data_IF_557132503567
#
_entry.id   IF_557132503567
#
_cell.length_a   1.000
_cell.length_b   1.000
_cell.length_c   1.000
_cell.angle_alpha   90.00
_cell.angle_beta   90.00
_cell.angle_gamma   90.00
#
_symmetry.space_group_name_H-M   'P 1'
#
loop_
_entity.id
_entity.type
_entity.pdbx_description
1 polymer ?
#
# COMPACT_ATOMS: atom_id res chain seq x y z
N UNK A 1 38.61 -9.09 19.28
CA UNK A 1 36.73 -8.87 19.57
C UNK A 1 36.44 -9.08 18.17
N UNK A 2 35.18 -9.76 17.96
CA UNK A 2 34.55 -10.21 16.74
C UNK A 2 32.97 -10.45 16.86
N UNK A 3 32.18 -9.71 16.02
CA UNK A 3 30.78 -9.73 16.08
C UNK A 3 30.14 -8.75 16.97
N UNK A 4 28.68 -8.75 17.31
CA UNK A 4 28.21 -7.69 17.77
C UNK A 4 28.29 -7.84 19.10
N UNK A 5 28.18 -6.51 20.04
CA UNK A 5 28.92 -6.40 21.59
C UNK A 5 27.73 -6.20 22.12
N UNK A 6 26.60 -7.55 22.56
CA UNK A 6 25.17 -7.26 22.93
C UNK A 6 25.37 -7.47 24.13
N UNK A 7 26.55 -8.23 25.13
CA UNK A 7 26.44 -8.47 26.45
C UNK A 7 27.98 -7.85 27.07
N UNK A 8 27.77 -7.26 27.96
CA UNK A 8 28.61 -6.63 29.03
C UNK A 8 28.85 -7.69 30.22
N UNK A 9 30.43 -7.24 30.18
CA UNK A 9 30.85 -7.82 31.06
C UNK A 9 30.98 -7.60 33.00
N UNK A 10 31.07 -6.43 32.50
CA UNK A 10 30.46 -5.52 34.32
C UNK A 10 29.72 -4.40 34.59
N UNK A 11 28.61 -4.55 33.24
CA UNK A 11 27.53 -4.15 33.95
C UNK A 11 25.79 -3.80 33.50
N UNK A 12 25.05 -3.42 33.79
CA UNK A 12 23.81 -3.88 33.03
C UNK A 12 23.80 -3.76 31.60
N UNK A 13 22.65 -4.43 31.28
CA UNK A 13 22.27 -4.51 29.82
C UNK A 13 21.17 -4.23 29.81
N UNK A 14 20.14 -3.45 28.99
CA UNK A 14 19.01 -2.78 28.40
C UNK A 14 17.99 -3.69 28.29
N UNK A 15 17.56 -5.07 28.09
CA UNK A 15 17.39 -6.07 27.36
C UNK A 15 15.74 -5.85 26.97
N UNK A 16 15.19 -5.22 27.78
CA UNK A 16 13.62 -4.73 27.88
C UNK A 16 12.88 -3.92 27.57
N UNK A 17 14.15 -3.16 26.61
CA UNK A 17 13.73 -2.13 25.86
C UNK A 17 12.99 -2.26 24.57
N UNK A 18 13.33 -3.10 24.32
CA UNK A 18 13.19 -4.06 22.51
C UNK A 18 11.53 -4.36 22.78
N UNK A 19 10.69 -4.24 23.78
CA UNK A 19 9.60 -4.33 24.17
C UNK A 19 8.58 -2.49 24.95
N UNK A 20 9.47 -2.73 25.56
CA UNK A 20 8.94 -1.14 26.06
C UNK A 20 8.27 -0.56 24.94
N UNK A 21 6.65 0.32 24.70
CA UNK A 21 5.76 0.64 24.10
C UNK A 21 6.16 0.13 22.63
N UNK A 22 5.66 -1.18 22.61
CA UNK A 22 5.61 -2.13 21.19
C UNK A 22 4.61 -1.50 20.49
N UNK A 23 4.24 -0.25 19.97
CA UNK A 23 3.21 0.65 19.76
C UNK A 23 4.46 1.36 18.61
N UNK A 24 4.78 2.16 19.61
CA UNK A 24 6.15 2.88 18.80
C UNK A 24 7.05 2.11 17.84
N UNK A 25 6.96 0.78 18.41
CA UNK A 25 8.00 -0.01 17.43
C UNK A 25 7.41 -0.18 16.40
N UNK A 26 6.53 -0.44 16.57
CA UNK A 26 5.51 -1.33 15.21
C UNK A 26 5.36 -0.12 14.54
N UNK A 27 5.15 1.46 14.33
CA UNK A 27 5.00 2.19 13.69
C UNK A 27 6.07 2.50 13.20
N UNK A 28 7.28 3.04 14.10
CA UNK A 28 8.82 2.48 13.34
C UNK A 28 9.04 1.95 12.28
N UNK A 29 8.70 0.47 12.56
CA UNK A 29 8.77 -0.72 11.36
C UNK A 29 8.10 -0.31 10.39
N UNK A 30 7.13 0.16 10.39
CA UNK A 30 6.16 0.20 9.32
C UNK A 30 6.08 1.50 8.48
N UNK A 31 6.46 2.42 9.17
CA UNK A 31 7.25 3.89 8.37
C UNK A 31 8.52 3.60 8.14
N UNK A 32 9.55 2.71 8.59
CA UNK A 32 10.97 2.56 7.26
C UNK A 32 10.50 1.87 6.44
N UNK A 33 9.71 0.58 6.68
CA UNK A 33 9.64 0.10 5.35
C UNK A 33 8.72 0.78 4.28
N UNK A 34 7.75 1.45 4.58
CA UNK A 34 7.01 2.45 3.55
C UNK A 34 8.05 3.90 2.88
N UNK A 35 8.63 3.85 3.51
CA UNK A 35 9.90 4.78 3.05
C UNK A 35 10.56 4.07 2.02
N UNK A 36 11.80 2.89 2.29
CA UNK A 36 12.61 2.76 1.99
C UNK A 36 12.31 1.84 1.03
N UNK A 37 10.86 0.77 0.79
CA UNK A 37 10.76 -0.32 0.21
C UNK A 37 9.50 -0.01 -0.84
N UNK A 38 8.51 1.61 -0.36
CA UNK A 38 7.56 1.75 -0.99
C UNK A 38 7.76 3.29 -1.85
N UNK A 39 7.70 4.09 -1.23
CA UNK A 39 7.72 5.59 -1.61
C UNK A 39 8.87 6.04 -2.37
N UNK A 40 10.64 5.02 -1.88
CA UNK A 40 11.50 5.75 -2.87
C UNK A 40 11.52 5.26 -4.20
N UNK A 41 11.71 3.83 -3.84
CA UNK A 41 11.15 2.96 -5.32
C UNK A 41 10.27 3.92 -5.98
N UNK A 42 9.15 4.07 -5.46
CA UNK A 42 8.04 4.66 -6.45
C UNK A 42 8.27 6.11 -7.39
N UNK A 43 9.37 6.39 -6.05
CA UNK A 43 9.81 7.94 -6.51
C UNK A 43 10.18 8.26 -7.64
N UNK A 44 11.61 7.33 -7.62
CA UNK A 44 11.88 6.99 -8.62
C UNK A 44 12.20 6.63 -9.83
N UNK A 45 11.04 5.73 -9.89
CA UNK A 45 10.39 5.33 -10.89
C UNK A 45 9.15 5.97 -11.83
N UNK A 46 8.76 7.16 -10.95
CA UNK A 46 7.80 8.53 -11.29
C UNK A 46 9.50 9.69 -11.69
N UNK A 47 10.54 9.98 -11.51
CA UNK A 47 11.50 10.06 -11.84
C UNK A 47 11.87 10.11 -12.87
N UNK A 48 12.11 8.61 -13.73
CA UNK A 48 12.45 8.10 -14.55
C UNK A 48 11.38 8.55 -15.73
N UNK A 49 10.15 8.28 -15.46
CA UNK A 49 9.51 8.50 -16.13
C UNK A 49 9.33 10.30 -16.66
N UNK A 50 9.79 10.71 -16.47
CA UNK A 50 10.14 12.91 -16.41
C UNK A 50 9.87 13.61 -15.25
N UNK A 51 9.19 13.16 -13.81
CA UNK A 51 8.52 14.23 -13.33
C UNK A 51 10.02 14.32 -12.09
N UNK A 52 9.31 15.46 -11.07
CA UNK A 52 10.58 15.72 -10.33
C UNK A 52 10.32 14.81 -9.34
N UNK A 53 11.85 14.81 -8.59
CA UNK A 53 12.19 13.78 -7.28
C UNK A 53 11.96 15.23 -6.12
N UNK A 54 11.35 14.34 -5.06
CA UNK A 54 10.70 15.75 -4.62
C UNK A 54 11.79 15.36 -3.34
N UNK A 55 12.87 15.85 -3.56
CA UNK A 55 14.10 16.10 -2.64
C UNK A 55 13.89 16.74 -1.05
N UNK A 56 13.48 17.50 -0.96
CA UNK A 56 13.27 18.32 0.57
C UNK A 56 12.57 17.40 1.03
N UNK A 57 11.27 17.15 0.43
CA UNK A 57 10.18 16.14 1.21
C UNK A 57 10.40 15.61 1.88
N UNK A 58 11.60 14.13 1.04
CA UNK A 58 12.20 13.05 1.43
C UNK A 58 13.21 13.48 2.58
N UNK A 59 13.90 14.74 2.23
CA UNK A 59 14.69 14.82 3.24
C UNK A 59 13.81 14.98 4.88
N UNK A 60 12.89 16.01 4.76
CA UNK A 60 12.16 15.88 5.92
C UNK A 60 11.97 14.57 6.50
N UNK A 61 11.08 13.50 5.65
CA UNK A 61 10.80 12.30 6.36
C UNK A 61 11.56 11.80 7.12
N UNK A 62 13.15 11.79 6.65
CA UNK A 62 14.21 11.28 7.01
C UNK A 62 14.84 12.01 8.33
N UNK A 63 14.63 13.31 8.11
CA UNK A 63 14.88 14.18 9.60
C UNK A 63 13.98 13.59 10.96
N UNK A 64 12.89 13.49 10.68
CA UNK A 64 11.64 13.30 11.28
C UNK A 64 12.18 11.64 11.69
N UNK A 65 12.18 10.86 11.59
CA UNK A 65 12.86 9.24 11.59
C UNK A 65 14.21 9.30 12.01
N UNK A 66 14.98 10.09 12.04
CA UNK A 66 16.13 10.05 12.63
C UNK A 66 16.49 10.71 13.78
N UNK A 67 15.67 11.69 13.82
CA UNK A 67 14.98 13.04 15.37
C UNK A 67 14.49 11.54 16.64
N UNK A 68 13.54 10.16 15.75
CA UNK A 68 13.04 9.49 16.74
C UNK A 68 14.23 8.57 16.76
N UNK A 69 14.45 7.99 16.11
CA UNK A 69 15.97 7.38 16.06
C UNK A 69 16.95 7.13 17.29
N UNK A 70 17.47 8.59 18.11
CA UNK A 70 17.87 8.59 19.45
C UNK A 70 17.34 7.36 20.74
N UNK A 71 18.27 6.96 21.00
CA UNK A 71 18.29 5.65 21.84
C UNK A 71 17.04 5.97 22.72
N UNK A 72 17.21 7.16 24.00
CA UNK A 72 16.25 6.76 24.34
C UNK A 72 14.46 7.15 24.07
N UNK A 73 14.55 7.88 22.50
CA UNK A 73 13.18 7.93 22.20
C UNK A 73 13.08 6.18 21.48
N UNK A 74 14.09 5.93 20.65
CA UNK A 74 13.50 4.51 19.81
C UNK A 74 13.51 3.48 21.50
N UNK A 75 14.12 3.46 22.39
CA UNK A 75 13.91 2.63 23.60
C UNK A 75 12.83 3.45 24.39
N UNK A 76 11.87 4.08 23.97
CA UNK A 76 11.30 4.50 24.81
C UNK A 76 11.14 4.59 26.44
N UNK A 77 12.49 4.82 27.05
CA UNK A 77 12.93 4.91 28.51
C UNK A 77 13.24 6.73 28.55
N UNK A 78 11.93 7.73 27.94
CA UNK A 78 11.75 8.95 28.53
C UNK A 78 10.15 9.16 28.83
N UNK A 79 9.79 9.67 29.33
CA UNK A 79 8.45 10.89 29.86
C UNK A 79 7.59 10.10 28.62
N UNK A 80 5.83 10.15 29.33
CA UNK A 80 4.84 9.78 28.73
C UNK A 80 4.70 10.82 27.29
N UNK A 81 4.81 12.29 28.24
CA UNK A 81 5.25 13.73 27.02
C UNK A 81 5.97 13.09 26.16
N UNK A 82 7.06 12.83 26.41
CA UNK A 82 8.03 13.26 25.39
C UNK A 82 7.91 11.66 23.92
N UNK A 83 7.50 10.99 24.54
CA UNK A 83 6.82 9.82 24.13
C UNK A 83 5.33 9.96 22.92
N UNK A 84 4.67 10.81 23.55
CA UNK A 84 3.70 11.86 22.76
C UNK A 84 4.44 12.46 21.23
N UNK A 85 5.56 13.27 21.58
CA UNK A 85 6.27 13.94 20.37
C UNK A 85 6.81 12.91 20.07
N UNK A 86 7.79 12.15 19.85
CA UNK A 86 7.67 10.47 19.21
C UNK A 86 6.92 10.38 18.55
N UNK A 87 5.18 10.09 18.58
CA UNK A 87 4.38 9.21 17.62
C UNK A 87 4.13 10.37 16.81
N UNK A 88 4.06 11.50 17.23
CA UNK A 88 3.79 12.91 16.67
C UNK A 88 4.41 12.72 14.94
N UNK A 89 5.75 12.91 15.13
CA UNK A 89 6.65 12.95 14.56
C UNK A 89 6.48 11.69 13.32
N UNK A 90 6.38 10.28 14.10
CA UNK A 90 6.23 8.84 12.70
C UNK A 90 4.75 9.32 12.50
N UNK A 91 3.52 9.83 12.93
CA UNK A 91 2.38 10.54 12.52
C UNK A 91 3.29 11.34 10.86
N UNK A 92 3.49 12.23 11.24
CA UNK A 92 4.37 13.66 10.61
C UNK A 92 4.80 12.87 9.40
N UNK A 93 5.78 11.66 9.31
CA UNK A 93 7.20 11.09 8.12
C UNK A 93 5.94 10.05 7.44
N UNK A 94 5.03 9.25 8.46
CA UNK A 94 3.68 8.68 7.31
C UNK A 94 2.52 9.40 6.67
N UNK A 95 2.52 10.51 7.22
CA UNK A 95 1.39 11.09 6.15
C UNK A 95 1.71 11.96 5.14
N UNK A 96 3.26 12.91 5.28
CA UNK A 96 4.37 13.05 4.11
C UNK A 96 4.04 12.10 2.75
N UNK A 97 4.99 10.78 3.80
CA UNK A 97 5.54 9.57 2.45
C UNK A 97 4.39 9.24 1.96
N UNK A 98 2.87 9.30 2.60
CA UNK A 98 1.34 8.57 1.92
C UNK A 98 1.15 9.36 1.00
N UNK A 99 1.10 10.77 1.02
CA UNK A 99 0.61 12.16 0.12
C UNK A 99 1.99 11.94 -1.05
N UNK A 100 2.88 11.66 -1.03
CA UNK A 100 4.01 11.92 -1.86
C UNK A 100 3.74 10.26 -2.96
N UNK A 101 3.78 9.66 -1.70
CA UNK A 101 3.12 7.98 -2.96
C UNK A 101 1.96 8.33 -3.79
N UNK A 102 0.62 8.51 -2.98
CA UNK A 102 -0.60 8.73 -3.64
C UNK A 102 -0.45 10.00 -4.96
N UNK A 103 0.38 11.26 -4.62
CA UNK A 103 0.51 11.98 -5.90
C UNK A 103 1.62 11.45 -6.98
N UNK A 104 2.45 11.06 -6.84
CA UNK A 104 3.43 9.97 -7.63
C UNK A 104 3.15 8.50 -8.67
N UNK A 105 1.78 7.92 -7.31
CA UNK A 105 1.26 7.11 -8.51
C UNK A 105 0.40 7.17 -9.31
N UNK A 106 -0.27 8.67 -8.93
CA UNK A 106 -0.83 9.20 -10.35
C UNK A 106 -1.03 9.81 -11.42
N UNK A 107 0.72 10.27 -11.10
CA UNK A 107 1.63 11.02 -12.07
C UNK A 107 1.86 9.72 -13.15
N UNK A 108 2.26 8.98 -12.55
CA UNK A 108 2.55 7.25 -12.96
C UNK A 108 1.28 6.95 -14.11
N UNK A 109 0.23 6.90 -13.39
CA UNK A 109 -1.06 6.41 -13.85
C UNK A 109 -1.83 6.83 -15.04
N UNK A 110 -1.48 8.24 -14.88
CA UNK A 110 -2.12 9.56 -15.90
C UNK A 110 -1.09 9.30 -17.02
N UNK A 111 -0.07 8.80 -16.77
CA UNK A 111 0.84 9.16 -18.30
C UNK A 111 1.05 8.08 -19.22
N UNK A 112 0.34 6.65 -18.28
CA UNK A 112 -0.27 5.86 -19.43
C UNK A 112 -0.55 5.84 -20.55
N UNK A 113 -0.91 5.82 -22.24
CA UNK A 113 -1.97 6.04 -22.82
C UNK A 113 -2.59 4.71 -22.77
N UNK A 114 -3.63 5.07 -22.43
CA UNK A 114 -4.78 3.79 -22.71
C UNK A 114 -5.96 4.70 -22.72
N UNK A 115 -6.92 4.16 -23.81
CA UNK A 115 -7.92 4.93 -24.40
C UNK A 115 -8.99 4.49 -23.62
N UNK A 116 -9.31 3.69 -22.45
CA UNK A 116 -10.03 3.23 -21.81
C UNK A 116 -10.58 4.50 -21.10
N UNK A 117 -11.93 4.02 -20.39
CA UNK A 117 -12.90 5.15 -19.11
C UNK A 117 -11.93 5.22 -18.19
N UNK A 118 -11.90 3.73 -17.35
CA UNK A 118 -11.48 3.59 -16.10
C UNK A 118 -10.05 2.49 -16.29
N UNK A 119 -9.40 2.49 -15.52
CA UNK A 119 -7.90 1.45 -15.49
C UNK A 119 -7.31 1.49 -14.08
N UNK A 120 -6.82 0.86 -13.62
CA UNK A 120 -6.16 0.54 -12.58
C UNK A 120 -4.58 0.15 -12.58
N UNK A 121 -3.95 0.89 -12.38
CA UNK A 121 -2.50 1.14 -12.73
C UNK A 121 -2.23 0.27 -11.33
N UNK A 122 -1.06 -0.95 -11.34
CA UNK A 122 -0.40 -1.63 -9.86
C UNK A 122 1.60 -1.41 -10.30
N UNK A 123 1.40 -0.69 -9.23
CA UNK A 123 2.92 -0.66 -9.05
C UNK A 123 3.48 -1.48 -8.27
N UNK A 124 4.51 -2.30 -8.69
CA UNK A 124 5.21 -3.11 -7.83
C UNK A 124 6.87 -2.30 -7.50
N UNK A 125 6.83 -1.96 -6.30
CA UNK A 125 8.16 -1.40 -5.85
C UNK A 125 9.15 -2.34 -5.54
N UNK A 126 9.31 -3.92 -5.71
CA UNK A 126 10.20 -4.45 -5.29
C UNK A 126 10.89 -5.07 -6.20
N UNK A 127 12.14 -4.97 -5.91
CA UNK A 127 12.97 -5.92 -6.69
C UNK A 127 13.00 -7.30 -7.70
N UNK A 128 11.60 -7.55 -7.22
CA UNK A 128 11.36 -9.21 -7.71
C UNK A 128 10.17 -9.20 -8.60
N UNK A 129 9.61 -9.91 -9.48
CA UNK A 129 8.62 -10.13 -10.03
C UNK A 129 7.43 -10.78 -9.28
N UNK A 130 5.92 -10.23 -9.04
CA UNK A 130 5.14 -10.91 -8.22
C UNK A 130 3.74 -11.39 -9.36
N UNK A 131 3.20 -12.45 -8.58
CA UNK A 131 2.25 -12.95 -9.31
C UNK A 131 1.22 -13.82 -7.94
N UNK A 132 0.86 -12.63 -7.46
CA UNK A 132 -0.23 -12.43 -6.24
C UNK A 132 -1.46 -12.17 -6.48
N UNK A 133 -2.35 -12.31 -5.40
CA UNK A 133 -3.65 -12.16 -5.43
C UNK A 133 -3.46 -10.38 -4.48
N UNK A 134 -3.48 -9.73 -5.03
CA UNK A 134 -3.30 -8.38 -4.72
C UNK A 134 -5.07 -7.59 -4.08
N UNK A 135 -5.28 -7.33 -2.66
CA UNK A 135 -5.96 -7.04 -2.12
C UNK A 135 -6.36 -5.44 -1.73
N UNK A 136 -7.10 -4.57 -2.47
CA UNK A 136 -7.04 -2.83 -2.33
C UNK A 136 -7.97 -2.73 -2.32
N UNK A 137 -8.38 -1.62 -1.59
CA UNK A 137 -10.18 -0.93 -1.08
C UNK A 137 -9.20 0.59 -2.72
N UNK A 138 -10.30 0.42 -3.49
CA UNK A 138 -10.50 1.35 -4.45
C UNK A 138 -12.34 1.55 -4.76
N UNK A 139 -12.25 2.56 -5.98
CA UNK A 139 -13.51 2.58 -6.38
C UNK A 139 -13.85 2.09 -7.61
N UNK A 140 -14.84 1.07 -7.97
CA UNK A 140 -15.15 0.69 -8.87
C UNK A 140 -16.58 1.25 -9.54
N UNK A 141 -17.18 0.60 -10.80
CA UNK A 141 -17.96 0.99 -11.36
C UNK A 141 -19.33 0.04 -11.10
N UNK A 142 -20.42 0.72 -10.86
CA UNK A 142 -21.56 -0.63 -10.72
C UNK A 142 -22.11 -1.32 -11.85
N UNK A 143 -22.34 -2.62 -11.42
CA UNK A 143 -23.20 -3.57 -12.20
C UNK A 143 -21.40 -4.10 -12.82
N UNK A 144 -21.82 -5.32 -13.83
CA UNK A 144 -20.72 -6.43 -13.96
C UNK A 144 -19.44 -5.49 -15.15
N UNK A 145 -18.09 -5.88 -14.60
CA UNK A 145 -17.41 -5.44 -15.87
C UNK A 145 -16.77 -6.52 -15.24
N UNK A 146 -15.30 -6.49 -16.37
CA UNK A 146 -13.95 -7.45 -16.28
C UNK A 146 -13.25 -6.40 -16.14
N UNK A 147 -11.94 -7.43 -15.38
CA UNK A 147 -10.67 -6.38 -15.85
C UNK A 147 -9.61 -6.81 -16.79
N UNK A 148 -9.20 -6.50 -17.57
CA UNK A 148 -8.04 -6.68 -18.69
C UNK A 148 -7.06 -6.26 -18.39
N UNK A 149 -5.81 -7.39 -18.72
CA UNK A 149 -4.46 -6.86 -19.26
C UNK A 149 -4.04 -6.01 -20.22
N UNK A 150 -3.20 -5.83 -20.55
CA UNK A 150 -2.12 -4.89 -21.87
C UNK A 150 -2.83 -5.83 -23.27
N UNK A 151 -2.69 -7.09 -22.84
CA UNK A 151 -3.01 -8.04 -24.29
C UNK A 151 -4.43 -8.52 -24.16
N UNK A 152 -5.61 -8.11 -23.69
CA UNK A 152 -6.96 -7.68 -23.45
C UNK A 152 -7.01 -9.43 -22.48
N UNK A 153 -6.17 -9.86 -22.45
CA UNK A 153 -6.56 -11.07 -21.67
C UNK A 153 -7.69 -10.56 -19.91
N UNK A 154 -8.73 -11.47 -19.70
CA UNK A 154 -9.56 -11.43 -18.73
C UNK A 154 -8.21 -11.44 -17.24
N UNK A 155 -8.81 -10.91 -16.48
CA UNK A 155 -7.87 -11.14 -14.74
C UNK A 155 -9.57 -11.07 -14.06
N UNK A 156 -9.21 -12.11 -12.95
CA UNK A 156 -10.15 -12.74 -12.38
C UNK A 156 -10.08 -11.67 -11.06
N UNK A 157 -11.15 -11.52 -10.71
CA UNK A 157 -11.04 -10.42 -9.28
C UNK A 157 -12.18 -11.18 -8.55
N UNK A 158 -12.39 -10.76 -7.31
CA UNK A 158 -13.30 -11.19 -6.07
C UNK A 158 -13.83 -9.72 -5.71
N UNK A 159 -14.87 -9.30 -5.31
CA UNK A 159 -15.52 -8.30 -4.56
C UNK A 159 -15.55 -8.84 -3.06
N UNK A 160 -15.02 -8.58 -2.21
CA UNK A 160 -14.87 -8.80 -0.92
C UNK A 160 -16.11 -8.53 0.20
N UNK A 161 -16.06 -7.10 -0.32
CA UNK A 161 -17.12 -5.79 0.84
C UNK A 161 -17.23 -4.87 -0.40
N UNK A 162 -18.34 -3.92 -0.62
CA UNK A 162 -18.62 -2.75 -1.15
C UNK A 162 -19.48 -2.46 -0.84
N UNK A 163 -19.40 -0.52 -0.74
CA UNK A 163 -20.49 0.20 0.18
C UNK A 163 -20.66 1.33 -1.60
N UNK A 164 -22.15 1.51 -1.48
CA UNK A 164 -22.80 2.64 -2.76
C UNK A 164 -21.80 4.10 -1.93
N UNK A 165 -20.99 4.52 -2.65
CA UNK A 165 -20.79 6.01 -2.50
C UNK A 165 -21.27 7.08 -3.34
N UNK A 166 -21.96 6.67 -4.71
CA UNK A 166 -22.26 7.39 -5.96
C UNK A 166 -23.15 8.96 -5.51
N UNK A 167 -23.48 9.06 -4.40
CA UNK A 167 -24.06 10.51 -4.33
C UNK A 167 -22.79 11.32 -3.75
N UNK A 168 -22.28 10.77 -3.10
CA UNK A 168 -21.12 11.42 -2.32
C UNK A 168 -19.92 11.69 -2.96
N UNK A 169 -19.17 10.76 -4.27
CA UNK A 169 -18.55 11.06 -5.39
C UNK A 169 -18.92 11.77 -6.30
N UNK A 170 -19.82 12.27 -6.77
CA UNK A 170 -20.48 12.64 -7.82
C UNK A 170 -21.11 13.95 -6.78
N UNK A 171 -21.21 13.98 -6.15
CA UNK A 171 -21.21 15.56 -5.77
C UNK A 171 -20.50 16.60 -4.86
N UNK A 172 -18.76 15.67 -5.26
CA UNK A 172 -17.71 16.27 -4.86
C UNK A 172 -16.81 16.29 -6.25
N UNK A 173 -17.10 16.05 -7.33
CA UNK A 173 -16.66 16.48 -8.53
C UNK A 173 -16.32 17.33 -9.38
N UNK A 174 -15.16 18.20 -9.07
CA UNK A 174 -14.55 19.39 -8.89
C UNK A 174 -14.36 19.05 -10.96
N UNK A 175 -15.31 19.64 -11.62
CA UNK A 175 -14.74 20.34 -12.93
C UNK A 175 -13.91 20.84 -12.83
N UNK A 176 -12.73 20.94 -13.44
CA UNK A 176 -11.25 21.65 -13.49
C UNK A 176 -11.50 21.87 -15.23
N UNK A 177 -12.10 20.96 -15.76
CA UNK A 177 -11.74 21.99 -17.19
C UNK A 177 -13.85 21.60 -17.92
N UNK A 178 -14.16 22.23 -18.08
CA UNK A 178 -15.96 21.29 -18.25
C UNK A 178 -15.99 21.53 -20.11
N UNK A 179 -15.42 21.44 -20.68
CA UNK A 179 -14.82 21.25 -22.54
C UNK A 179 -14.69 20.01 -22.49
N UNK A 180 -13.72 19.11 -21.65
CA UNK A 180 -13.16 18.06 -21.81
C UNK A 180 -14.31 16.99 -21.69
N UNK A 181 -14.69 15.99 -22.35
CA UNK A 181 -15.64 15.01 -21.95
C UNK A 181 -15.29 14.08 -21.48
N UNK A 182 -15.06 13.34 -19.70
CA UNK A 182 -14.92 12.71 -19.43
C UNK A 182 -15.79 11.84 -19.19
N UNK A 183 -15.68 10.38 -18.88
CA UNK A 183 -16.36 9.40 -18.49
C UNK A 183 -17.08 9.47 -17.20
N UNK A 184 -18.29 9.64 -16.64
CA UNK A 184 -19.20 10.07 -15.27
C UNK A 184 -19.75 8.50 -15.09
N UNK A 185 -19.32 7.76 -14.58
CA UNK A 185 -20.34 6.78 -14.10
C UNK A 185 -21.43 6.93 -13.72
N UNK A 186 -22.49 6.04 -14.04
CA UNK A 186 -23.46 6.14 -13.22
C UNK A 186 -23.96 5.63 -11.41
N UNK A 187 -22.73 4.87 -11.51
CA UNK A 187 -23.08 4.42 -9.79
C UNK A 187 -21.45 3.80 -9.52
N UNK A 188 -21.08 4.39 -8.19
CA UNK A 188 -19.72 4.53 -7.70
C UNK A 188 -19.45 3.79 -6.34
N UNK A 189 -18.79 2.41 -6.44
CA UNK A 189 -18.54 2.02 -5.47
C UNK A 189 -17.28 1.80 -4.53
N UNK A 190 -17.06 2.30 -3.44
CA UNK A 190 -16.37 1.76 -2.70
C UNK A 190 -16.12 0.20 -2.22
N UNK A 191 -15.02 -0.26 -2.85
CA UNK A 191 -14.97 -1.50 -2.76
C UNK A 191 -13.70 -2.30 -2.25
N UNK A 192 -13.51 -3.38 -1.48
CA UNK A 192 -12.28 -3.93 -1.18
C UNK A 192 -12.35 -5.17 -2.37
N UNK A 193 -11.55 -5.30 -3.26
CA UNK A 193 -11.51 -5.80 -4.16
C UNK A 193 -10.12 -6.99 -4.13
N UNK A 194 -10.41 -8.12 -4.56
CA UNK A 194 -9.03 -9.13 -4.57
C UNK A 194 -8.69 -9.17 -6.41
N UNK A 195 -7.41 -8.77 -6.81
CA UNK A 195 -7.33 -8.93 -8.07
C UNK A 195 -6.17 -10.26 -8.21
N UNK A 196 -6.45 -11.25 -9.00
CA UNK A 196 -5.53 -12.16 -8.60
C UNK A 196 -4.48 -11.90 -10.07
N UNK A 197 -3.16 -11.41 -9.33
CA UNK A 197 -2.38 -10.79 -10.98
C UNK A 197 -1.42 -12.11 -11.58
N UNK A 198 -0.71 -11.52 -12.29
CA UNK A 198 0.11 -12.51 -13.27
C UNK A 198 1.06 -11.42 -13.75
N UNK A 199 2.59 -11.77 -13.70
CA UNK A 199 3.44 -10.71 -14.54
C UNK A 199 3.79 -9.82 -14.03
N UNK A 200 3.12 -9.04 -12.80
CA UNK A 200 3.62 -7.70 -12.49
C UNK A 200 5.26 -7.39 -12.22
N UNK A 201 6.29 -6.74 -13.19
CA UNK A 201 7.44 -6.88 -13.54
C UNK A 201 8.11 -6.08 -11.91
N UNK A 202 9.37 -6.84 -12.04
CA UNK A 202 10.24 -6.36 -10.95
C UNK A 202 10.31 -5.01 -10.88
N UNK A 203 10.31 -3.68 -9.84
CA UNK A 203 10.48 -2.02 -10.39
C UNK A 203 9.94 -2.07 -11.07
N UNK A 204 8.16 -2.04 -11.38
CA UNK A 204 7.53 -1.65 -12.66
C UNK A 204 6.08 -1.87 -12.55
N UNK A 205 5.53 -0.86 -13.66
CA UNK A 205 3.98 -1.26 -13.32
C UNK A 205 3.40 -1.92 -14.77
N UNK A 206 2.30 -2.62 -14.53
CA UNK A 206 0.92 -2.99 -15.02
C UNK A 206 -0.20 -2.00 -15.14
N UNK A 207 -0.87 -1.36 -16.23
CA UNK A 207 -2.32 -0.69 -16.29
C UNK A 207 -3.18 -1.93 -17.13
N UNK A 208 -4.49 -2.03 -15.98
CA UNK A 208 -5.86 -3.07 -15.96
C UNK A 208 -6.34 -2.06 -17.09
N UNK A 209 -7.26 -2.37 -18.02
CA UNK A 209 -8.57 -1.48 -18.40
C UNK A 209 -9.98 -1.98 -17.89
N UNK A 210 -10.48 -1.77 -17.01
CA UNK A 210 -12.01 -1.57 -16.84
C UNK A 210 -12.54 -1.68 -17.56
N UNK A 211 -13.66 -3.03 -18.42
CA UNK A 211 -14.38 -3.25 -19.51
C UNK A 211 -16.03 -2.94 -18.89
N UNK A 212 -16.73 -2.57 -18.69
CA UNK A 212 -18.30 -2.01 -18.32
C UNK A 212 -18.99 -3.25 -19.00
N UNK A 213 -18.39 -3.44 -20.29
CA UNK A 213 -19.52 -4.61 -20.90
C UNK A 213 -19.23 -5.67 -20.50
N UNK A 214 -17.85 -6.60 -19.91
CA UNK A 214 -17.47 -7.82 -19.56
C UNK A 214 -18.14 -8.09 -18.32
N UNK A 215 -16.98 -9.45 -17.92
CA UNK A 215 -17.67 -9.92 -16.73
C UNK A 215 -16.07 -10.79 -16.14
N UNK A 216 -15.48 -10.50 -15.16
CA UNK A 216 -14.57 -11.54 -15.21
C UNK A 216 -14.69 -11.80 -13.47
N UNK A 217 -15.11 -11.37 -12.66
CA UNK A 217 -15.44 -11.55 -11.65
C UNK A 217 -16.16 -13.24 -10.86
N UNK A 218 -14.98 -13.40 -9.91
CA UNK A 218 -15.60 -14.59 -9.15
C UNK A 218 -16.09 -14.65 -8.18
N UNK A 219 -16.74 -15.57 -7.64
CA UNK A 219 -17.94 -15.79 -5.92
C UNK A 219 -16.52 -15.86 -5.30
N UNK A 220 -16.82 -15.80 -4.02
CA UNK A 220 -16.09 -16.05 -2.75
C UNK A 220 -16.81 -17.29 -2.19
N UNK A 221 -16.32 -17.91 -2.33
CA UNK A 221 -16.70 -19.48 -1.37
C UNK A 221 -16.09 -19.56 0.36
N UNK A 222 -16.84 -19.97 1.30
CA UNK A 222 -16.98 -19.96 2.45
C UNK A 222 -16.05 -21.93 2.58
N UNK A 223 -14.87 -21.47 2.88
CA UNK A 223 -14.38 -23.16 3.34
C UNK A 223 -13.64 -22.51 4.32
N UNK A 224 -14.02 -23.76 5.05
CA UNK A 224 -12.91 -23.91 6.52
C UNK A 224 -11.89 -24.40 7.10
N UNK A 225 -10.93 -24.86 5.60
CA UNK A 225 -9.92 -25.50 5.34
C UNK A 225 -9.16 -23.93 4.67
N UNK A 226 -8.07 -24.13 4.67
CA UNK A 226 -6.87 -23.32 3.64
C UNK A 226 -5.96 -24.66 3.27
N UNK A 227 -6.10 -24.71 1.70
CA UNK A 227 -5.53 -25.51 1.51
C UNK A 227 -4.46 -25.32 0.03
N UNK A 228 -3.38 -25.17 -0.33
CA UNK A 228 -2.90 -25.50 -1.44
C UNK A 228 -1.62 -26.33 -1.81
N UNK A 229 -0.67 -26.35 -2.96
CA UNK A 229 0.22 -27.21 -2.91
C UNK A 229 1.10 -27.52 -2.20
N UNK A 230 1.88 -26.62 -0.73
CA UNK A 230 2.41 -26.86 0.15
C UNK A 230 1.93 -27.06 1.81
N UNK A 231 1.05 -26.41 2.04
CA UNK A 231 0.09 -26.86 3.44
C UNK A 231 -1.42 -26.60 2.92
N UNK A 232 -1.55 -27.57 4.20
CA UNK A 232 -3.40 -27.95 4.51
C UNK A 232 -3.44 -27.29 5.88
N UNK A 233 -4.20 -26.12 6.10
CA UNK A 233 -4.33 -25.60 7.32
C UNK A 233 -5.78 -25.69 8.07
N UNK A 234 -5.42 -26.08 9.04
CA UNK A 234 -7.20 -26.55 9.77
C UNK A 234 -6.90 -25.67 10.90
N UNK A 235 -8.16 -24.86 10.87
CA UNK A 235 -8.54 -24.27 12.46
C UNK A 235 -8.97 -25.26 13.29
N UNK A 236 -8.48 -25.45 14.50
CA UNK A 236 -8.82 -26.06 15.28
C UNK A 236 -9.93 -25.83 16.41
N UNK A 237 -10.63 -25.93 17.36
CA UNK A 237 -11.97 -25.64 17.65
C UNK A 237 -11.23 -24.35 18.94
N UNK A 238 -10.31 -24.69 19.60
CA UNK A 238 -9.50 -24.03 20.86
C UNK A 238 -9.19 -23.04 19.76
N UNK A 239 -8.80 -22.51 19.03
CA UNK A 239 -7.96 -22.20 17.82
C UNK A 239 -6.46 -22.28 17.78
N UNK A 240 -5.84 -23.28 17.83
CA UNK A 240 -5.18 -23.78 17.34
C UNK A 240 -4.76 -24.13 15.55
N UNK A 241 -4.01 -23.48 14.87
CA UNK A 241 -3.69 -24.35 13.60
C UNK A 241 -2.45 -24.77 13.58
N UNK A 242 -3.23 -26.02 12.77
CA UNK A 242 -2.59 -27.44 12.14
C UNK A 242 -2.38 -27.98 10.76
#
# INVERSE_FOLDING_TARGET
VSGELVIAKHMRIHKSIFSSRSDLKVMNTQIQNYVTNVMEPLLTLSYNLGNDYPHEAVGEIWKLLFENAAHDSIGSCISDTANEDVYVRYKQARDIAVNLVELHSRLIATSVKNDAEMTFTLINTLPQKRNDTVVVKTYIPGGNFAILDEKGNKVDYTVIESRDLTDYVLSQTIKLDPSRKFYVPSKVLEATIAIKTSDVPAFGYVQYTLDTKGNSAKNLEKKNTLENEFYAINVEEDGYIN
#
